data_IF_593719267566
#
_entry.id   IF_593719267566
#
_cell.length_a   1.000
_cell.length_b   1.000
_cell.length_c   1.000
_cell.angle_alpha   90.00
_cell.angle_beta   90.00
_cell.angle_gamma   90.00
#
_symmetry.space_group_name_H-M   'P 1'
#
loop_
_entity.id
_entity.type
_entity.pdbx_description
1 polymer ?
#
# COMPACT_ATOMS: atom_id res chain seq x y z
N UNK A 1 -30.01 16.96 9.50
CA UNK A 1 -28.76 16.39 8.45
C UNK A 1 -27.92 15.94 9.51
N UNK A 2 -27.49 14.47 9.49
CA UNK A 2 -26.92 13.85 10.03
C UNK A 2 -25.27 13.99 8.81
N UNK A 3 -24.30 14.73 10.05
CA UNK A 3 -23.36 14.99 9.15
C UNK A 3 -22.28 13.82 8.77
N UNK A 4 -22.53 13.50 7.32
CA UNK A 4 -21.26 12.44 6.47
C UNK A 4 -20.33 12.38 7.42
N UNK A 5 -19.86 11.56 8.14
CA UNK A 5 -18.85 10.81 8.59
C UNK A 5 -17.51 10.68 7.55
N UNK A 6 -16.88 11.69 7.19
CA UNK A 6 -15.96 11.24 6.47
C UNK A 6 -14.61 10.37 6.36
N UNK A 7 -13.56 10.49 6.12
CA UNK A 7 -12.08 9.47 6.25
C UNK A 7 -11.86 10.35 7.50
N UNK A 8 -11.78 11.48 7.83
CA UNK A 8 -10.97 12.23 8.60
C UNK A 8 -11.12 12.24 10.06
N UNK A 9 -12.77 11.42 10.14
CA UNK A 9 -13.05 10.55 11.54
C UNK A 9 -12.77 9.49 12.04
N UNK A 10 -12.40 8.66 11.01
CA UNK A 10 -11.94 7.61 10.65
C UNK A 10 -9.83 7.60 11.29
N UNK A 11 -9.85 8.78 10.88
CA UNK A 11 -7.83 8.55 11.04
C UNK A 11 -8.07 9.20 12.57
N UNK A 12 -8.76 10.02 12.74
CA UNK A 12 -8.55 11.02 13.97
C UNK A 12 -8.98 9.63 15.13
N UNK A 13 -9.74 8.64 15.27
CA UNK A 13 -10.17 7.31 16.02
C UNK A 13 -8.60 6.52 15.74
N UNK A 14 -8.41 5.80 14.48
CA UNK A 14 -6.85 5.11 14.35
C UNK A 14 -5.88 6.10 15.61
N UNK A 15 -5.93 7.29 15.20
CA UNK A 15 -4.61 8.10 15.43
C UNK A 15 -4.30 7.81 17.09
N UNK A 16 -5.82 8.11 18.00
CA UNK A 16 -6.30 8.32 19.27
C UNK A 16 -5.83 6.93 19.83
N UNK A 17 -6.48 5.91 19.72
CA UNK A 17 -5.80 4.62 19.72
C UNK A 17 -4.48 4.19 19.91
N UNK A 18 -3.56 4.64 19.09
CA UNK A 18 -2.36 4.40 18.61
C UNK A 18 -1.74 5.27 19.84
N UNK A 19 -2.26 6.14 20.53
CA UNK A 19 -1.66 7.31 21.34
C UNK A 19 -0.45 8.17 20.17
N UNK A 20 -1.12 8.39 18.90
CA UNK A 20 0.19 8.98 18.22
C UNK A 20 -0.92 10.76 18.32
N UNK A 21 0.46 11.65 18.40
CA UNK A 21 0.28 13.29 18.29
C UNK A 21 -0.24 13.33 16.48
N UNK A 22 -1.04 14.30 16.34
CA UNK A 22 -1.12 14.92 15.28
C UNK A 22 0.19 15.70 14.82
N UNK A 23 1.15 16.43 15.28
CA UNK A 23 2.29 16.78 15.22
C UNK A 23 3.28 15.58 14.54
N UNK A 24 3.53 14.44 15.07
CA UNK A 24 4.42 13.46 15.15
C UNK A 24 3.45 13.14 13.99
N UNK A 25 2.33 12.62 13.74
CA UNK A 25 2.08 12.00 12.28
C UNK A 25 2.29 13.05 10.73
N UNK A 26 1.42 13.80 11.24
CA UNK A 26 2.18 14.94 10.09
C UNK A 26 3.45 15.64 9.65
N UNK A 27 4.62 15.36 10.19
CA UNK A 27 5.82 15.58 10.77
C UNK A 27 6.40 15.83 9.24
N UNK A 28 6.96 16.76 8.18
CA UNK A 28 7.16 16.48 6.96
C UNK A 28 6.43 16.57 6.01
N UNK A 29 5.37 16.22 5.87
CA UNK A 29 4.03 15.60 4.79
C UNK A 29 2.90 17.01 4.96
N UNK A 30 2.43 17.55 5.83
CA UNK A 30 1.99 18.14 6.29
C UNK A 30 1.80 19.30 7.49
N UNK A 31 1.29 20.22 7.43
CA UNK A 31 1.33 21.48 8.03
C UNK A 31 0.12 20.63 9.27
N UNK A 32 0.43 21.03 10.57
CA UNK A 32 -0.32 20.85 12.02
C UNK A 32 -2.09 21.55 11.67
N UNK A 33 -2.14 22.73 11.32
CA UNK A 33 -3.22 23.14 10.96
C UNK A 33 -4.08 22.63 9.91
N UNK A 34 -3.39 22.64 8.59
CA UNK A 34 -4.02 21.28 7.67
C UNK A 34 -4.72 19.97 8.07
N UNK A 35 -3.69 19.32 8.91
CA UNK A 35 -3.78 18.45 9.61
C UNK A 35 -5.30 18.02 10.27
N UNK A 36 -5.13 19.17 11.34
CA UNK A 36 -6.47 19.22 12.05
C UNK A 36 -7.64 19.14 11.70
N UNK A 37 -7.34 19.94 10.74
CA UNK A 37 -9.05 20.39 9.52
C UNK A 37 -9.45 18.95 8.83
N UNK A 38 -8.61 18.39 8.10
CA UNK A 38 -8.46 16.91 7.88
C UNK A 38 -9.34 15.97 8.98
N UNK A 39 -8.87 15.94 10.17
CA UNK A 39 -8.99 14.90 11.37
C UNK A 39 -11.06 15.24 11.44
N UNK A 40 -10.76 17.21 11.45
CA UNK A 40 -12.16 17.36 11.60
C UNK A 40 -13.44 17.27 10.81
N UNK A 41 -12.97 16.36 9.61
CA UNK A 41 -13.89 16.68 8.11
C UNK A 41 -13.84 18.43 7.75
N UNK A 42 -13.20 18.84 7.84
CA UNK A 42 -13.07 20.20 7.28
C UNK A 42 -12.51 20.41 6.23
N UNK A 43 -11.69 19.59 6.02
CA UNK A 43 -10.73 19.86 4.81
C UNK A 43 -10.21 18.59 4.05
N UNK A 44 -10.91 18.24 3.25
CA UNK A 44 -10.54 17.22 2.16
C UNK A 44 -9.01 16.79 2.10
N UNK A 45 -8.58 15.42 2.42
CA UNK A 45 -7.25 14.84 2.45
C UNK A 45 -7.05 14.66 0.56
N UNK A 46 -5.42 15.23 0.53
CA UNK A 46 -5.00 14.53 -0.67
C UNK A 46 -4.69 12.68 -0.63
N UNK A 47 -5.05 12.40 -2.13
CA UNK A 47 -4.58 10.69 -1.79
C UNK A 47 -3.17 10.30 -1.83
N UNK A 48 -2.03 11.26 -2.15
CA UNK A 48 -0.83 10.60 -2.06
C UNK A 48 -0.87 11.17 0.04
N UNK A 49 -1.13 11.93 0.55
CA UNK A 49 -0.96 12.17 1.50
C UNK A 49 -1.94 11.11 2.78
N UNK A 50 -3.32 10.80 1.88
CA UNK A 50 -3.73 9.42 3.14
C UNK A 50 -3.17 8.49 3.19
N UNK A 51 -2.14 7.90 1.93
CA UNK A 51 -1.55 6.46 1.82
C UNK A 51 -0.42 6.66 2.87
N UNK A 52 0.36 8.03 2.66
CA UNK A 52 1.48 8.05 3.56
C UNK A 52 0.78 8.13 5.27
N UNK A 53 -0.06 9.35 5.74
CA UNK A 53 -0.51 9.23 6.78
C UNK A 53 -1.34 7.70 7.32
N UNK A 54 -2.10 6.55 6.45
CA UNK A 54 -2.18 5.27 6.86
C UNK A 54 -1.27 4.77 7.36
N UNK A 55 -0.38 4.66 6.13
CA UNK A 55 1.17 3.88 6.67
C UNK A 55 1.66 4.12 7.62
N UNK A 56 2.00 5.44 8.28
CA UNK A 56 2.54 5.77 9.27
C UNK A 56 1.50 5.36 10.50
N UNK A 57 0.40 4.79 10.59
CA UNK A 57 -0.45 4.52 11.51
C UNK A 57 -0.54 2.99 11.61
N UNK A 58 0.31 2.54 10.83
CA UNK A 58 0.59 1.05 10.44
C UNK A 58 -0.73 0.16 9.73
N UNK A 59 -1.33 1.18 8.92
CA UNK A 59 -2.80 0.20 8.43
C UNK A 59 -2.83 0.73 6.67
N UNK A 60 -2.86 -0.42 6.00
CA UNK A 60 -2.80 0.02 4.46
C UNK A 60 -4.16 0.48 4.12
N UNK A 61 -4.37 0.43 2.63
CA UNK A 61 -5.15 1.48 1.94
C UNK A 61 -5.45 0.52 0.44
N UNK A 62 -5.10 -0.79 0.72
CA UNK A 62 -5.91 -1.53 -0.19
C UNK A 62 -7.17 -1.66 -0.59
N UNK A 63 -8.11 -1.73 0.81
CA UNK A 63 -9.72 -1.92 0.45
C UNK A 63 -9.95 -0.66 0.37
N UNK A 64 -9.26 0.82 0.21
CA UNK A 64 -9.95 1.92 -0.31
C UNK A 64 -10.31 1.81 -1.63
N UNK A 65 -11.28 2.13 -2.03
CA UNK A 65 -11.89 2.61 -3.08
C UNK A 65 -11.57 4.42 -3.42
N UNK A 66 -11.11 4.61 -4.69
CA UNK A 66 -10.48 6.42 -4.49
C UNK A 66 -11.28 6.47 -6.04
N UNK A 67 -12.36 7.67 -5.78
CA UNK A 67 -12.78 8.00 -6.69
C UNK A 67 -11.52 9.25 -7.52
N UNK A 68 -10.75 8.65 -8.40
CA UNK A 68 -9.68 9.66 -8.60
C UNK A 68 -10.53 11.27 -9.54
N UNK A 69 -9.75 12.02 -9.45
CA UNK A 69 -9.79 12.81 -11.03
C UNK A 69 -8.69 12.24 -12.31
N UNK A 70 -9.02 12.61 -13.46
CA UNK A 70 -8.05 12.36 -14.27
C UNK A 70 -6.69 12.61 -14.25
N UNK A 71 -6.32 14.06 -13.43
CA UNK A 71 -4.96 14.33 -13.47
C UNK A 71 -4.33 13.46 -12.88
N UNK A 72 -4.93 13.24 -11.31
CA UNK A 72 -4.34 12.27 -10.30
C UNK A 72 -4.42 10.66 -10.44
N UNK A 73 -5.26 10.53 -11.41
CA UNK A 73 -5.06 8.77 -12.33
C UNK A 73 -3.90 8.52 -12.98
N UNK A 74 -3.42 9.64 -13.96
CA UNK A 74 -1.98 9.95 -14.60
C UNK A 74 -1.00 9.35 -14.08
N UNK A 75 -0.85 10.60 -12.33
CA UNK A 75 0.20 10.30 -11.38
C UNK A 75 0.23 8.45 -11.30
N UNK A 76 -0.86 8.26 -10.57
CA UNK A 76 -0.73 6.73 -9.99
C UNK A 76 -0.41 5.71 -11.39
N UNK A 77 -0.63 6.11 -12.80
CA UNK A 77 -0.77 5.66 -13.88
C UNK A 77 1.26 5.76 -13.87
N UNK A 78 1.70 6.64 -14.48
CA UNK A 78 3.62 7.35 -14.26
C UNK A 78 3.95 6.15 -13.58
N UNK A 79 3.86 6.75 -12.23
CA UNK A 79 4.44 5.58 -11.23
C UNK A 79 4.68 3.98 -11.27
N UNK A 80 3.16 3.95 -11.88
CA UNK A 80 2.88 1.91 -11.92
C UNK A 80 4.11 1.64 -12.92
N UNK A 81 4.24 2.42 -14.58
CA UNK A 81 4.89 2.39 -15.29
C UNK A 81 6.69 2.40 -14.94
N UNK A 82 7.04 3.51 -14.28
CA UNK A 82 8.27 3.97 -13.93
C UNK A 82 8.56 2.47 -13.02
N UNK A 83 8.15 1.92 -12.23
CA UNK A 83 7.97 1.10 -11.48
C UNK A 83 8.16 -0.32 -12.18
N UNK A 84 7.44 -0.60 -13.25
CA UNK A 84 7.32 -1.90 -14.04
C UNK A 84 8.44 -1.92 -15.21
N UNK A 85 8.52 -0.60 -15.43
CA UNK A 85 10.15 0.02 -16.44
C UNK A 85 11.21 -0.54 -15.55
N UNK A 86 11.34 -0.58 -14.25
CA UNK A 86 12.55 -1.03 -13.18
C UNK A 86 12.20 -2.26 -13.38
N UNK A 87 11.49 -3.02 -12.73
CA UNK A 87 11.90 -4.64 -12.89
C UNK A 87 12.02 -5.32 -14.02
N UNK A 88 11.93 -4.21 -15.47
CA UNK A 88 11.67 -5.03 -16.20
C UNK A 88 13.53 -4.63 -16.76
N UNK A 89 14.15 -4.20 -16.04
CA UNK A 89 15.42 -3.78 -16.59
C UNK A 89 15.54 -2.58 -17.67
N UNK A 90 14.73 -1.89 -18.04
CA UNK A 90 14.17 -0.81 -18.76
C UNK A 90 14.53 0.72 -18.72
N UNK A 91 15.38 1.10 -17.86
CA UNK A 91 16.45 2.35 -16.97
C UNK A 91 15.87 3.33 -17.68
N UNK A 92 16.00 3.31 -19.25
CA UNK A 92 15.83 4.68 -19.54
C UNK A 92 14.15 4.72 -20.32
N UNK A 93 13.69 4.03 -20.46
CA UNK A 93 12.30 4.15 -20.24
C UNK A 93 11.73 4.64 -19.24
N UNK A 94 12.40 4.05 -18.20
CA UNK A 94 11.47 4.48 -16.67
C UNK A 94 12.15 5.64 -16.29
N UNK A 95 13.33 6.83 -17.03
CA UNK A 95 13.50 7.88 -16.87
C UNK A 95 12.99 8.71 -17.33
N UNK A 96 12.43 8.33 -18.62
CA UNK A 96 11.43 9.31 -19.34
C UNK A 96 9.97 9.15 -18.75
N UNK A 97 9.37 7.97 -17.94
CA UNK A 97 8.16 8.40 -17.05
C UNK A 97 8.18 9.48 -16.10
N UNK A 98 9.85 9.01 -15.33
CA UNK A 98 9.95 10.22 -14.79
C UNK A 98 9.79 11.90 -15.19
N UNK A 99 10.83 11.55 -16.34
CA UNK A 99 10.50 13.45 -16.64
C UNK A 99 9.49 13.51 -16.80
N UNK A 100 8.44 12.69 -17.53
CA UNK A 100 6.94 12.60 -17.67
C UNK A 100 6.19 13.64 -16.39
N UNK A 101 6.54 12.60 -15.31
CA UNK A 101 5.83 13.14 -13.91
C UNK A 101 6.51 14.12 -13.42
N UNK A 102 7.57 14.83 -14.02
CA UNK A 102 8.09 15.80 -13.18
C UNK A 102 7.53 16.76 -13.62
N UNK A 103 6.86 16.87 -15.49
CA UNK A 103 6.25 18.08 -15.58
C UNK A 103 4.84 18.38 -15.01
N UNK A 104 4.47 17.46 -13.97
CA UNK A 104 3.06 17.84 -13.04
C UNK A 104 3.66 18.95 -11.90
N UNK A 105 2.53 19.84 -12.03
CA UNK A 105 2.71 20.85 -10.72
C UNK A 105 3.04 20.06 -9.50
N UNK A 106 2.43 19.60 -9.27
CA UNK A 106 2.59 18.35 -7.70
C UNK A 106 3.85 17.83 -7.70
N UNK A 107 5.02 17.83 -8.86
CA UNK A 107 6.44 16.67 -8.89
C UNK A 107 7.02 17.58 -7.47
N UNK A 108 6.80 18.92 -6.97
CA UNK A 108 7.86 19.75 -6.37
C UNK A 108 6.72 19.44 -4.94
N UNK A 109 5.76 19.00 -4.61
CA UNK A 109 5.16 18.49 -3.42
C UNK A 109 5.90 17.20 -2.60
N UNK A 110 6.16 17.57 -1.37
CA UNK A 110 7.49 16.43 -0.71
C UNK A 110 6.84 15.07 -1.13
N UNK A 111 6.18 14.29 -1.40
CA UNK A 111 5.52 12.88 -1.51
C UNK A 111 5.67 12.11 -2.84
N UNK A 112 5.45 13.72 -3.65
CA UNK A 112 5.91 13.49 -4.89
C UNK A 112 7.46 13.12 -5.26
N UNK A 113 8.06 14.46 -5.15
CA UNK A 113 9.49 14.51 -5.48
C UNK A 113 10.28 13.45 -4.53
N UNK A 114 9.45 12.50 -2.86
CA UNK A 114 9.98 11.53 -2.54
C UNK A 114 10.45 10.47 -3.43
N UNK A 115 9.14 10.34 -4.44
CA UNK A 115 8.47 8.80 -4.80
C UNK A 115 9.81 9.03 -6.17
N UNK A 116 9.81 10.74 -7.02
CA UNK A 116 10.44 10.75 -8.19
C UNK A 116 12.40 10.48 -7.71
N UNK A 117 12.71 10.87 -6.76
CA UNK A 117 13.85 10.68 -6.18
C UNK A 117 14.70 9.49 -5.45
N UNK A 118 13.34 8.40 -4.63
CA UNK A 118 14.07 7.34 -4.87
C UNK A 118 14.18 6.58 -5.61
N UNK A 119 13.24 6.72 -6.86
CA UNK A 119 12.87 5.69 -8.63
C UNK A 119 14.43 5.81 -8.52
N UNK A 120 15.08 7.40 -8.46
CA UNK A 120 16.22 7.83 -8.92
C UNK A 120 17.00 6.94 -8.37
N UNK A 121 17.26 7.13 -7.26
CA UNK A 121 18.36 6.26 -6.10
C UNK A 121 18.65 4.82 -6.80
N UNK A 122 17.16 4.40 -6.95
CA UNK A 122 16.78 2.90 -7.11
C UNK A 122 17.42 2.85 -8.74
N UNK A 123 17.22 2.91 -9.47
CA UNK A 123 18.03 3.27 -11.27
C UNK A 123 19.22 3.21 -11.02
N UNK A 124 19.83 4.40 -10.42
CA UNK A 124 21.49 4.36 -10.08
C UNK A 124 22.08 3.08 -9.47
N UNK A 125 21.44 2.54 -8.66
CA UNK A 125 21.61 1.32 -8.02
C UNK A 125 22.23 0.01 -9.06
N UNK A 126 20.72 -0.71 -9.40
CA UNK A 126 20.75 -1.23 -10.12
C UNK A 126 21.44 -1.21 -11.51
N UNK A 127 21.86 -0.27 -11.70
CA UNK A 127 22.73 -0.04 -13.11
C UNK A 127 24.62 0.20 -12.76
N UNK A 128 24.43 -0.21 -11.22
CA UNK A 128 25.96 0.33 -10.78
C UNK A 128 26.61 1.28 -11.08
N UNK A 129 25.95 3.04 -10.70
CA UNK A 129 26.30 3.78 -10.68
C UNK A 129 27.13 4.01 -9.32
N UNK A 130 27.95 5.27 -9.44
CA UNK A 130 28.23 5.33 -8.25
C UNK A 130 27.52 5.80 -6.70
N UNK A 131 28.14 5.15 -5.78
CA UNK A 131 27.22 4.70 -4.30
C UNK A 131 27.00 6.62 -4.16
N UNK A 132 27.75 7.59 -4.05
CA UNK A 132 27.51 8.89 -4.48
C UNK A 132 26.26 9.73 -4.52
N UNK A 133 25.86 9.21 -6.03
CA UNK A 133 24.76 9.27 -6.53
C UNK A 133 24.18 8.89 -6.17
N UNK A 134 23.55 7.74 -5.78
CA UNK A 134 22.40 6.84 -5.18
C UNK A 134 22.47 7.69 -3.65
N UNK A 135 23.39 7.75 -3.10
CA UNK A 135 23.21 8.40 -2.05
C UNK A 135 22.82 9.97 -1.64
N UNK A 136 23.33 10.43 -2.85
CA UNK A 136 22.80 12.03 -3.10
C UNK A 136 20.70 11.99 -3.19
N UNK A 137 20.60 11.14 -4.28
CA UNK A 137 19.04 10.76 -4.66
C UNK A 137 18.47 10.35 -3.12
N UNK A 138 19.05 9.53 -2.48
CA UNK A 138 18.37 8.91 -1.24
C UNK A 138 18.13 9.98 -0.32
N UNK A 139 18.78 10.48 0.40
CA UNK A 139 19.15 11.45 1.16
C UNK A 139 18.37 12.64 0.85
N UNK A 140 18.12 13.43 -0.49
CA UNK A 140 16.93 14.29 -0.99
C UNK A 140 15.23 13.60 -1.18
N UNK A 141 15.55 12.32 -0.99
CA UNK A 141 14.36 11.38 -0.94
C UNK A 141 14.07 11.20 0.79
N UNK A 142 14.83 10.83 1.36
CA UNK A 142 14.49 11.07 2.73
C UNK A 142 14.22 11.88 3.63
N UNK A 143 15.00 13.57 2.83
CA UNK A 143 14.65 14.39 3.84
C UNK A 143 13.18 15.44 3.41
N UNK A 144 12.52 14.70 2.13
CA UNK A 144 10.65 15.29 2.09
C UNK A 144 9.82 15.04 2.84
N UNK A 145 10.31 13.79 3.71
CA UNK A 145 9.03 13.07 4.37
C UNK A 145 9.43 13.19 6.01
N UNK A 146 11.24 12.95 6.04
CA UNK A 146 11.76 12.67 7.14
C UNK A 146 13.13 13.53 7.31
N UNK A 147 12.80 15.01 7.57
CA UNK A 147 13.49 16.24 7.10
C UNK A 147 14.28 16.15 8.74
N UNK A 148 13.68 15.31 9.98
CA UNK A 148 14.61 14.70 10.97
C UNK A 148 14.51 13.15 11.13
N UNK A 149 14.87 12.70 10.32
CA UNK A 149 14.58 10.73 9.92
C UNK A 149 15.29 10.58 11.42
N UNK A 150 16.27 10.86 12.02
CA UNK A 150 16.66 10.28 13.11
C UNK A 150 16.25 10.53 14.92
N UNK A 151 15.28 11.74 14.64
CA UNK A 151 14.07 11.90 15.83
C UNK A 151 12.94 11.23 15.61
N UNK A 152 12.32 11.09 14.45
CA UNK A 152 11.72 10.75 13.49
C UNK A 152 11.34 9.32 13.94
N UNK A 153 12.12 8.38 13.63
CA UNK A 153 12.09 7.13 13.90
C UNK A 153 11.82 6.79 15.44
N UNK A 154 12.50 7.94 16.05
CA UNK A 154 12.25 7.20 17.55
C UNK A 154 10.78 7.74 18.16
N UNK A 155 9.76 8.16 17.74
CA UNK A 155 8.79 8.45 17.68
C UNK A 155 7.81 7.63 17.43
N UNK A 156 8.15 6.49 16.38
CA UNK A 156 7.71 5.18 16.26
C UNK A 156 6.44 5.29 15.01
N UNK A 157 6.28 6.35 14.32
CA UNK A 157 5.80 7.27 13.48
C UNK A 157 5.71 6.83 12.26
N UNK A 158 6.73 6.25 11.57
CA UNK A 158 7.45 6.16 10.37
C UNK A 158 6.78 5.06 9.45
N UNK A 159 6.27 5.26 8.62
CA UNK A 159 5.90 4.08 7.50
C UNK A 159 6.35 3.41 6.69
N UNK A 160 5.78 1.96 6.63
CA UNK A 160 6.92 1.04 5.96
C UNK A 160 8.04 1.70 4.59
N UNK A 161 6.89 2.46 3.71
CA UNK A 161 8.20 3.14 2.91
C UNK A 161 9.02 3.86 3.54
N UNK A 162 8.97 4.55 4.38
CA UNK A 162 9.75 5.35 4.80
C UNK A 162 10.85 4.45 5.44
N UNK A 163 10.52 3.05 6.58
CA UNK A 163 11.78 2.80 6.63
C UNK A 163 12.47 1.96 5.59
N UNK A 164 11.68 1.53 4.74
CA UNK A 164 12.46 1.26 3.53
C UNK A 164 13.88 1.45 2.85
N UNK A 165 13.22 3.28 2.75
CA UNK A 165 14.49 4.20 2.63
C UNK A 165 15.46 3.80 3.45
N UNK A 166 15.32 4.00 4.83
CA UNK A 166 16.45 3.82 5.72
C UNK A 166 17.17 2.73 5.61
N UNK A 167 16.63 1.59 5.41
CA UNK A 167 17.05 -0.12 5.24
C UNK A 167 17.89 0.45 3.97
N UNK A 168 17.78 0.82 2.89
CA UNK A 168 18.02 1.06 1.39
C UNK A 168 19.49 2.21 1.89
N UNK A 169 19.64 3.03 2.59
CA UNK A 169 20.56 4.37 2.56
C UNK A 169 21.88 3.32 3.87
N UNK A 170 20.88 2.63 4.62
CA UNK A 170 22.26 1.34 5.35
C UNK A 170 23.13 0.63 4.56
N UNK A 171 22.01 -0.09 3.58
CA UNK A 171 22.48 -1.23 2.56
C UNK A 171 23.57 -0.66 1.48
N UNK A 172 23.01 0.46 0.79
CA UNK A 172 24.15 1.57 -0.11
C UNK A 172 25.49 2.06 0.65
N UNK A 173 25.27 1.88 1.30
CA UNK A 173 26.39 2.84 2.66
C UNK A 173 27.49 1.64 2.68
N UNK A 174 27.63 0.67 2.73
CA UNK A 174 27.93 -0.50 3.42
C UNK A 174 29.94 -0.99 3.05
N UNK A 175 29.91 -0.49 1.76
CA UNK A 175 31.22 -0.59 0.75
C UNK A 175 31.70 0.56 0.60
N UNK A 176 31.49 1.79 1.65
CA UNK A 176 31.90 3.45 1.10
C UNK A 176 32.39 3.91 2.60
N UNK A 177 33.05 4.79 2.51
CA UNK A 177 33.71 5.54 3.32
C UNK A 177 32.41 6.10 4.47
N UNK A 178 31.03 6.70 3.59
CA UNK A 178 29.82 6.13 4.61
C UNK A 178 29.93 5.11 5.68
N UNK A 179 30.25 4.54 5.47
CA UNK A 179 29.53 3.20 6.20
C UNK A 179 29.02 3.42 7.60
N UNK A 180 27.51 2.96 7.39
CA UNK A 180 26.63 3.04 8.47
C UNK A 180 26.55 1.84 9.59
N UNK A 181 27.09 2.03 11.17
CA UNK A 181 27.35 1.56 12.33
C UNK A 181 25.89 0.13 11.87
N UNK A 182 27.14 -1.16 12.54
CA UNK A 182 26.17 -2.43 12.92
C UNK A 182 24.86 -2.58 13.88
N UNK A 183 25.85 -1.27 14.61
CA UNK A 183 24.11 -1.16 15.42
C UNK A 183 23.03 -0.26 15.25
N UNK A 184 22.83 0.41 14.48
CA UNK A 184 21.77 0.92 13.80
C UNK A 184 21.02 0.23 13.05
N UNK A 185 21.53 -0.83 12.12
CA UNK A 185 20.45 -1.73 11.56
C UNK A 185 19.93 -2.93 12.62
N UNK A 186 20.81 -2.80 13.26
CA UNK A 186 19.94 -3.52 14.38
C UNK A 186 18.62 -2.86 15.55
N UNK A 187 18.87 -2.01 15.24
CA UNK A 187 17.65 -0.99 16.00
C UNK A 187 16.92 -0.45 14.84
N UNK A 188 16.96 -0.62 14.13
CA UNK A 188 15.93 -0.07 12.69
C UNK A 188 15.01 -1.87 12.42
N UNK A 189 15.70 -2.54 12.31
CA UNK A 189 15.09 -4.15 12.41
C UNK A 189 14.51 -3.95 13.97
N UNK A 190 14.63 -4.13 14.97
CA UNK A 190 14.03 -4.19 16.35
C UNK A 190 12.86 -3.31 15.78
N UNK A 191 13.02 -1.88 15.84
CA UNK A 191 12.13 -0.78 15.30
C UNK A 191 10.48 -0.97 14.68
N UNK A 192 10.94 -1.97 13.45
CA UNK A 192 10.24 -2.48 12.48
C UNK A 192 9.42 -3.51 12.98
N UNK A 193 9.88 -4.31 13.49
CA UNK A 193 9.65 -5.89 13.85
C UNK A 193 8.84 -5.82 15.26
N UNK A 194 8.81 -4.88 16.02
CA UNK A 194 7.79 -3.95 17.63
C UNK A 194 6.74 -3.04 16.84
N UNK A 195 7.36 -2.61 16.09
CA UNK A 195 5.71 -1.76 15.26
C UNK A 195 4.55 -2.25 15.04
N UNK A 196 3.18 -2.08 15.15
CA UNK A 196 1.83 -2.30 15.03
C UNK A 196 1.75 -2.18 13.68
N UNK A 197 2.25 -2.81 12.77
CA UNK A 197 1.90 -2.73 11.17
C UNK A 197 0.91 -3.91 11.40
N UNK A 198 -0.48 -3.44 10.28
CA UNK A 198 -1.03 -4.72 10.25
C UNK A 198 -0.64 -5.44 8.86
N UNK A 199 -0.91 -6.87 8.49
CA UNK A 199 -0.28 -7.80 7.44
C UNK A 199 0.08 -7.23 6.20
N UNK A 200 -1.18 -6.80 5.87
CA UNK A 200 -0.54 -5.82 4.62
C UNK A 200 0.90 -4.84 4.55
N UNK A 201 0.95 -4.59 5.65
CA UNK A 201 2.20 -3.06 5.72
C UNK A 201 3.51 -3.98 6.24
N UNK A 202 3.51 -4.96 7.03
CA UNK A 202 4.22 -5.80 7.41
C UNK A 202 4.75 -6.22 6.00
N UNK A 203 4.15 -6.96 5.23
CA UNK A 203 5.09 -7.75 4.64
C UNK A 203 5.54 -6.73 3.05
N UNK A 204 5.30 -5.37 4.08
CA UNK A 204 6.42 -4.52 2.71
C UNK A 204 7.62 -4.15 2.90
N UNK A 205 7.71 -4.42 4.62
CA UNK A 205 8.93 -4.10 5.30
C UNK A 205 9.84 -5.36 5.81
N UNK A 206 8.88 -5.96 6.15
CA UNK A 206 9.60 -7.24 7.12
C UNK A 206 10.52 -8.05 6.19
N UNK A 207 10.63 -8.63 5.19
CA UNK A 207 11.39 -9.11 4.81
C UNK A 207 12.70 -8.32 3.82
N UNK A 208 12.63 -7.49 3.63
CA UNK A 208 13.95 -6.71 3.61
C UNK A 208 14.60 -6.27 4.91
N UNK A 209 14.29 -5.98 5.92
CA UNK A 209 14.53 -6.01 7.25
C UNK A 209 15.30 -7.27 7.35
N UNK A 210 14.63 -8.41 7.56
CA UNK A 210 15.33 -10.09 7.61
C UNK A 210 16.67 -10.35 6.61
N UNK A 211 16.33 -9.62 5.60
CA UNK A 211 17.23 -9.52 4.61
C UNK A 211 18.60 -8.95 5.15
N UNK A 212 18.64 -7.90 5.56
CA UNK A 212 19.71 -6.82 6.06
C UNK A 212 20.40 -7.21 7.33
N UNK A 213 19.43 -7.73 8.42
CA UNK A 213 20.03 -8.02 9.35
C UNK A 213 21.17 -9.52 9.08
N UNK A 214 20.45 -10.32 8.79
CA UNK A 214 21.63 -11.14 8.10
C UNK A 214 22.99 -11.07 7.48
N UNK A 215 23.02 -10.08 6.65
CA UNK A 215 24.31 -9.58 5.96
C UNK A 215 25.46 -9.11 7.52
N UNK A 216 24.76 -8.62 9.08
CA UNK A 216 25.74 -8.13 9.58
C UNK A 216 25.83 -8.75 11.31
N UNK A 217 25.09 -9.64 11.30
CA UNK A 217 25.51 -10.72 12.53
C UNK A 217 26.49 -11.46 11.79
N UNK A 218 27.93 -11.74 12.37
CA UNK A 218 29.11 -12.38 12.15
C UNK A 218 28.59 -14.28 12.37
N UNK A 219 29.22 -15.06 11.57
CA UNK A 219 28.73 -16.25 11.51
C UNK A 219 29.30 -17.08 13.31
N UNK A 220 28.11 -17.44 13.90
CA UNK A 220 28.14 -18.19 15.37
C UNK A 220 27.53 -17.00 16.59
N UNK A 221 27.06 -15.66 16.30
CA UNK A 221 27.09 -15.17 17.46
C UNK A 221 25.32 -15.31 17.40
N UNK A 222 24.17 -15.52 16.66
CA UNK A 222 22.96 -15.53 16.71
C UNK A 222 22.53 -15.96 15.78
N UNK A 223 22.82 -17.47 14.98
CA UNK A 223 22.23 -18.02 13.81
C UNK A 223 20.46 -17.95 14.51
N UNK A 224 20.17 -18.50 15.66
CA UNK A 224 18.75 -18.50 15.78
C UNK A 224 17.78 -17.57 15.97
N UNK A 225 18.50 -16.76 16.29
CA UNK A 225 17.39 -15.12 16.33
C UNK A 225 17.60 -14.78 14.16
N UNK A 226 18.09 -14.98 13.39
CA UNK A 226 17.97 -14.84 11.64
C UNK A 226 17.39 -15.83 11.65
N UNK A 227 17.51 -16.74 11.73
CA UNK A 227 16.32 -18.19 11.52
C UNK A 227 14.90 -17.64 11.65
N UNK A 228 15.05 -17.34 12.69
CA UNK A 228 13.06 -16.48 13.43
C UNK A 228 12.99 -15.76 12.41
N UNK A 229 13.79 -14.72 11.73
CA UNK A 229 13.21 -13.50 11.03
C UNK A 229 13.47 -13.71 10.26
N UNK A 230 14.08 -14.93 8.98
CA UNK A 230 13.69 -14.89 7.68
C UNK A 230 12.44 -16.03 8.18
N UNK A 231 12.26 -16.80 8.97
CA UNK A 231 11.14 -17.71 8.85
C UNK A 231 9.45 -16.76 8.52
N UNK A 232 9.88 -15.74 9.94
CA UNK A 232 8.53 -14.46 10.17
C UNK A 232 8.78 -14.23 8.88
N UNK A 233 9.59 -13.69 8.22
CA UNK A 233 9.38 -13.38 6.52
C UNK A 233 8.75 -14.03 5.95
N UNK A 234 9.35 -15.38 5.41
CA UNK A 234 8.91 -15.97 4.64
C UNK A 234 7.31 -16.34 4.89
N UNK A 235 6.89 -16.71 5.99
CA UNK A 235 5.20 -16.89 6.41
C UNK A 235 4.79 -15.56 6.26
N UNK A 236 4.81 -14.27 6.19
CA UNK A 236 4.44 -13.08 5.64
C UNK A 236 4.30 -13.05 4.39
N UNK A 237 5.26 -13.26 3.53
CA UNK A 237 5.43 -13.42 2.52
C UNK A 237 4.28 -14.41 1.65
N UNK A 238 4.26 -15.23 1.80
CA UNK A 238 3.50 -16.87 1.68
C UNK A 238 2.27 -15.93 2.12
N UNK A 239 1.50 -15.72 3.50
CA UNK A 239 0.23 -15.10 3.66
C UNK A 239 -0.10 -13.67 2.87
N UNK A 240 0.60 -13.24 2.35
CA UNK A 240 -0.11 -12.35 1.87
C UNK A 240 0.33 -12.41 0.41
N UNK A 241 0.64 -13.27 -0.08
CA UNK A 241 0.93 -13.96 -1.52
C UNK A 241 1.72 -12.51 -2.43
N UNK A 242 2.61 -12.55 -1.69
CA UNK A 242 3.69 -11.62 -2.29
C UNK A 242 5.10 -12.07 -3.06
N UNK A 243 5.49 -12.17 -3.68
CA UNK A 243 6.73 -12.52 -4.46
C UNK A 243 8.07 -11.45 -4.82
N UNK A 244 7.95 -10.58 -4.36
CA UNK A 244 9.11 -9.18 -4.26
C UNK A 244 9.37 -10.01 -2.68
N UNK A 245 10.87 -9.91 -2.68
CA UNK A 245 11.68 -10.74 -1.81
C UNK A 245 11.99 -11.98 -1.51
N UNK A 246 11.09 -12.98 -2.02
CA UNK A 246 10.51 -14.42 -2.18
C UNK A 246 11.92 -15.31 -2.38
N UNK A 247 11.95 -15.15 -3.30
CA UNK A 247 13.74 -15.90 -3.88
C UNK A 247 14.90 -15.64 -2.72
N UNK A 248 14.95 -14.11 -2.58
CA UNK A 248 16.07 -14.02 -1.21
C UNK A 248 15.88 -14.36 -0.12
N UNK A 249 14.97 -14.45 0.37
CA UNK A 249 14.36 -14.76 1.49
C UNK A 249 14.57 -16.54 1.53
N UNK A 250 14.28 -17.36 0.43
CA UNK A 250 14.70 -18.25 0.33
C UNK A 250 15.67 -18.81 0.47
N UNK A 251 16.60 -18.30 -0.58
CA UNK A 251 18.05 -18.64 -0.19
C UNK A 251 18.92 -18.27 0.87
N UNK A 252 18.34 -17.48 1.76
CA UNK A 252 18.99 -17.24 2.66
C UNK A 252 18.32 -18.21 3.81
N UNK A 253 17.23 -18.67 3.93
CA UNK A 253 16.49 -19.86 4.67
C UNK A 253 17.34 -21.02 4.17
N UNK A 254 17.73 -21.75 3.19
CA UNK A 254 18.28 -22.50 2.40
C UNK A 254 19.49 -22.95 3.70
N UNK A 255 20.09 -21.60 3.66
CA UNK A 255 22.00 -21.41 3.78
C UNK A 255 22.00 -21.68 5.14
N UNK A 256 20.42 -21.10 5.89
CA UNK A 256 20.84 -21.61 7.38
C UNK A 256 20.52 -22.82 7.52
N UNK A 257 19.32 -23.37 6.98
CA UNK A 257 19.35 -24.66 7.31
C UNK A 257 20.77 -25.63 6.72
N UNK A 258 21.24 -25.58 5.88
CA UNK A 258 22.14 -26.05 4.92
C UNK A 258 23.63 -26.27 6.23
N UNK A 259 23.59 -24.70 6.53
CA UNK A 259 24.74 -24.91 8.08
C UNK A 259 24.39 -25.47 9.54
N UNK A 260 22.68 -25.63 9.83
CA UNK A 260 22.67 -26.06 11.03
C UNK A 260 22.54 -28.14 9.90
N UNK A 261 22.89 -28.29 9.18
CA UNK A 261 22.55 -29.52 8.54
C UNK A 261 21.42 -30.57 8.87
N UNK A 262 20.34 -29.73 8.41
CA UNK A 262 19.00 -30.09 8.92
C UNK A 262 18.47 -31.04 7.43
N UNK A 263 17.06 -31.07 7.38
CA UNK A 263 17.09 -32.95 6.36
C UNK A 263 17.13 -32.12 4.91
N UNK A 264 17.84 -32.68 4.25
CA UNK A 264 18.52 -32.44 2.54
C UNK A 264 16.94 -32.47 1.69
N UNK A 265 15.89 -33.17 2.11
CA UNK A 265 14.93 -33.35 0.82
C UNK A 265 13.87 -32.24 0.98
N UNK A 266 13.83 -31.09 2.50
CA UNK A 266 13.25 -30.32 2.60
C UNK A 266 14.02 -29.10 2.32
N UNK A 267 15.21 -28.99 1.87
CA UNK A 267 16.00 -28.00 1.77
C UNK A 267 15.88 -28.27 -0.10
N UNK A 268 15.64 -29.21 -0.58
CA UNK A 268 15.27 -29.58 -2.08
C UNK A 268 14.26 -29.04 -2.62
N UNK A 269 13.30 -28.93 -1.48
CA UNK A 269 11.91 -28.19 -1.81
C UNK A 269 11.88 -27.20 -1.58
N UNK A 270 12.74 -26.49 -0.90
CA UNK A 270 12.84 -25.46 -1.28
C UNK A 270 13.82 -24.53 -2.16
N UNK A 271 14.78 -25.26 -2.53
CA UNK A 271 15.23 -24.91 -3.68
C UNK A 271 14.34 -25.05 -5.12
N UNK A 272 13.62 -26.21 -5.35
CA UNK A 272 12.60 -26.56 -5.94
C UNK A 272 11.36 -24.95 -6.39
N UNK A 273 10.80 -24.47 -5.55
CA UNK A 273 9.91 -23.33 -5.07
C UNK A 273 10.70 -22.01 -5.19
N UNK A 274 11.97 -22.26 -5.03
CA UNK A 274 13.02 -21.06 -5.34
C UNK A 274 13.10 -20.87 -6.72
N UNK A 275 13.17 -21.54 -7.56
CA UNK A 275 13.68 -22.23 -8.92
C UNK A 275 12.29 -21.45 -9.87
N UNK A 276 11.42 -22.52 -9.14
CA UNK A 276 9.86 -22.01 -10.07
C UNK A 276 9.66 -20.42 -9.47
N UNK A 277 9.94 -19.55 -8.78
CA UNK A 277 9.73 -18.40 -8.95
C UNK A 277 10.38 -17.53 -9.69
N UNK A 278 11.45 -18.17 -9.73
CA UNK A 278 12.89 -17.26 -10.53
C UNK A 278 12.25 -17.93 -12.24
N UNK A 279 11.71 -19.05 -12.84
CA UNK A 279 11.36 -18.79 -14.04
C UNK A 279 9.95 -18.72 -14.48
N UNK A 280 8.96 -18.13 -13.22
CA UNK A 280 7.98 -16.80 -13.55
C UNK A 280 8.60 -15.80 -13.48
N UNK A 281 9.52 -15.16 -13.09
CA UNK A 281 10.33 -13.78 -13.24
C UNK A 281 10.57 -13.99 -14.90
N UNK A 282 11.43 -14.88 -14.97
CA UNK A 282 11.91 -15.13 -16.62
C UNK A 282 11.01 -15.07 -17.07
N UNK A 283 9.71 -15.52 -17.54
CA UNK A 283 8.43 -15.73 -18.30
C UNK A 283 8.07 -14.50 -18.45
N UNK A 284 7.96 -13.42 -17.32
CA UNK A 284 7.45 -12.09 -17.68
C UNK A 284 8.31 -11.06 -18.01
N UNK A 285 9.62 -11.33 -18.04
CA UNK A 285 10.26 -10.48 -18.15
C UNK A 285 11.04 -9.62 -17.04
N UNK A 286 10.42 -9.65 -16.12
CA UNK A 286 11.11 -8.86 -15.14
C UNK A 286 12.21 -9.75 -13.77
N UNK A 287 12.93 -8.85 -12.90
CA UNK A 287 13.17 -9.33 -11.63
C UNK A 287 13.26 -8.38 -10.98
N UNK A 288 13.24 -9.13 -9.48
CA UNK A 288 13.02 -8.50 -8.17
C UNK A 288 13.70 -8.48 -7.64
N UNK A 289 15.00 -8.91 -7.96
CA UNK A 289 16.36 -9.56 -7.30
C UNK A 289 17.07 -7.71 -7.17
N UNK A 290 17.26 -7.06 -5.95
CA UNK A 290 17.78 -5.79 -5.93
C UNK A 290 16.85 -4.62 -5.99
N UNK A 291 15.38 -4.90 -6.08
CA UNK A 291 14.64 -4.11 -6.19
C UNK A 291 13.60 -3.36 -4.99
N UNK A 292 14.75 -2.70 -4.08
CA UNK A 292 14.17 -2.23 -2.67
C UNK A 292 13.23 -1.32 -2.73
N UNK A 293 12.56 -0.06 -3.53
CA UNK A 293 11.86 0.72 -3.07
C UNK A 293 10.46 0.35 -3.52
N UNK A 294 10.28 -0.70 -4.28
CA UNK A 294 8.83 -1.16 -4.67
C UNK A 294 7.82 -0.41 -4.31
N UNK A 295 6.80 -0.24 -4.50
CA UNK A 295 5.41 0.62 -3.91
C UNK A 295 4.55 -0.56 -3.97
N UNK A 296 4.15 -1.13 -2.96
CA UNK A 296 3.20 -2.00 -3.17
C UNK A 296 1.63 -1.43 -3.77
N UNK A 297 1.21 -0.91 -4.56
CA UNK A 297 0.15 0.41 -4.99
C UNK A 297 -0.78 -1.43 -5.65
N UNK A 298 -1.76 -1.98 -4.75
CA UNK A 298 -2.76 -2.96 -5.05
C UNK A 298 -4.03 -2.05 -4.51
N UNK A 299 -4.63 -1.76 -5.68
CA UNK A 299 -6.03 -0.68 -5.33
C UNK A 299 -6.97 -0.55 -6.14
N UNK A 300 -8.32 -0.44 -5.55
CA UNK A 300 -9.46 0.10 -6.84
C UNK A 300 -9.62 1.67 -7.08
N UNK A 301 -9.17 1.84 -8.18
CA UNK A 301 -9.44 3.14 -8.75
C UNK A 301 -10.58 3.43 -9.80
N UNK A 302 -11.40 4.58 -9.46
CA UNK A 302 -12.06 4.75 -10.49
C UNK A 302 -11.97 6.29 -10.97
N UNK A 303 -11.88 6.65 -12.10
CA UNK A 303 -12.05 7.85 -12.55
C UNK A 303 -13.41 8.30 -12.52
N UNK A 304 -13.77 9.85 -11.56
CA UNK A 304 -14.89 10.16 -11.91
C UNK A 304 -15.57 10.64 -12.81
N UNK A 305 -14.92 11.32 -13.93
CA UNK A 305 -15.30 11.01 -15.27
C UNK A 305 -16.09 10.09 -15.97
N UNK A 306 -15.19 9.00 -15.65
CA UNK A 306 -16.01 7.40 -16.48
C UNK A 306 -17.00 7.15 -15.63
N UNK A 307 -16.86 6.72 -14.06
CA UNK A 307 -17.52 7.05 -13.12
C UNK A 307 -19.26 7.67 -13.47
N UNK A 308 -18.97 9.03 -13.61
CA UNK A 308 -20.23 10.14 -13.26
C UNK A 308 -21.15 9.20 -14.56
N UNK A 309 -20.44 9.12 -16.13
CA UNK A 309 -20.73 8.72 -17.40
C UNK A 309 -21.79 6.88 -17.37
N UNK A 310 -20.65 6.46 -16.41
CA UNK A 310 -21.74 5.27 -16.58
C UNK A 310 -22.53 4.91 -15.62
N UNK A 311 -22.63 5.62 -14.84
CA UNK A 311 -23.51 5.76 -13.59
C UNK A 311 -24.85 6.09 -14.24
N UNK A 312 -24.61 7.72 -15.10
CA UNK A 312 -25.48 7.98 -15.86
C UNK A 312 -26.69 7.07 -16.81
N UNK A 313 -25.70 6.63 -17.62
CA UNK A 313 -26.35 6.12 -18.74
C UNK A 313 -27.15 4.27 -17.86
N UNK A 314 -26.35 3.86 -16.75
CA UNK A 314 -27.48 2.79 -16.11
C UNK A 314 -28.58 3.30 -15.53
N UNK A 315 -28.97 4.59 -15.18
CA UNK A 315 -29.70 5.42 -14.77
C UNK A 315 -30.79 6.15 -15.96
N UNK A 316 -30.23 5.62 -17.07
CA UNK A 316 -30.93 6.13 -18.55
C UNK A 316 -30.85 7.77 -18.28
N UNK A 317 -30.55 8.41 -17.51
CA UNK A 317 -30.54 10.11 -17.64
C UNK A 317 -30.07 10.76 -18.78
N UNK A 318 -30.27 11.46 -19.18
CA UNK A 318 -29.79 12.73 -19.98
C UNK A 318 -28.90 13.68 -19.46
N UNK A 319 -27.77 14.37 -20.19
CA UNK A 319 -26.92 15.34 -19.34
C UNK A 319 -27.92 16.06 -19.01
N UNK A 320 -28.91 16.92 -19.75
CA UNK A 320 -29.56 17.95 -19.09
C UNK A 320 -30.27 17.65 -17.70
N UNK A 321 -31.13 16.47 -17.52
CA UNK A 321 -31.68 15.79 -17.04
C UNK A 321 -31.15 15.85 -15.49
N UNK A 322 -29.55 15.31 -15.80
CA UNK A 322 -28.97 15.03 -14.43
C UNK A 322 -28.43 16.55 -14.26
N UNK A 323 -27.89 17.60 -15.27
CA UNK A 323 -27.61 18.53 -14.41
C UNK A 323 -27.85 19.60 -14.17
N UNK A 324 -29.38 19.46 -14.60
CA UNK A 324 -30.83 20.36 -13.46
C UNK A 324 -30.49 20.83 -12.21
N UNK A 325 -30.59 21.99 -12.24
CA UNK A 325 -30.38 22.61 -10.13
C UNK A 325 -28.61 21.94 -9.69
N UNK A 326 -27.59 21.72 -10.55
CA UNK A 326 -26.72 21.23 -10.16
C UNK A 326 -25.48 22.49 -11.10
N UNK A 327 -25.55 21.73 -12.04
CA UNK A 327 -24.53 22.67 -13.20
C UNK A 327 -25.26 22.99 -14.64
N UNK A 328 -24.22 23.39 -15.54
CA UNK A 328 -24.99 23.50 -17.14
C UNK A 328 -24.71 22.02 -17.89
N UNK A 329 -25.56 21.84 -18.74
CA UNK A 329 -24.97 20.69 -19.80
C UNK A 329 -23.70 20.15 -20.07
N UNK A 330 -23.15 21.57 -20.54
CA UNK A 330 -21.88 22.04 -21.18
C UNK A 330 -20.99 21.56 -20.27
N UNK A 331 -21.50 21.63 -19.09
CA UNK A 331 -20.59 21.72 -17.56
C UNK A 331 -20.48 20.62 -17.83
N UNK A 332 -21.39 19.34 -17.50
CA UNK A 332 -21.58 18.10 -17.51
C UNK A 332 -20.70 17.52 -18.50
N UNK A 333 -20.85 17.95 -19.49
CA UNK A 333 -20.21 16.88 -20.64
C UNK A 333 -19.15 17.11 -20.47
N UNK A 334 -17.89 18.70 -20.19
CA UNK A 334 -16.99 18.23 -20.19
C UNK A 334 -16.55 17.61 -19.19
N UNK A 335 -17.06 17.44 -17.60
CA UNK A 335 -16.40 16.79 -16.88
C UNK A 335 -16.91 15.20 -17.39
N UNK A 336 -17.69 14.84 -18.08
CA UNK A 336 -18.00 13.00 -18.57
C UNK A 336 -16.62 12.58 -19.60
N UNK A 337 -16.33 13.70 -20.35
CA UNK A 337 -15.18 13.76 -21.29
C UNK A 337 -13.77 14.14 -20.42
N UNK A 338 -14.05 13.88 -19.30
CA UNK A 338 -12.52 14.27 -18.67
C UNK A 338 -11.63 15.51 -18.83
N UNK A 339 -12.82 16.10 -19.72
CA UNK A 339 -11.95 17.98 -19.90
C UNK A 339 -11.89 19.03 -18.30
N UNK A 340 -12.88 18.65 -17.79
CA UNK A 340 -13.05 19.37 -16.38
C UNK A 340 -13.14 18.09 -15.58
N UNK A 341 -12.58 18.83 -14.30
CA UNK A 341 -12.39 17.46 -12.99
C UNK A 341 -13.83 18.78 -12.12
N UNK A 342 -14.84 17.58 -11.71
CA UNK A 342 -15.90 18.33 -10.40
C UNK A 342 -15.02 18.70 -9.03
N UNK A 343 -15.98 19.84 -8.51
CA UNK A 343 -15.04 19.98 -7.13
C UNK A 343 -15.87 19.13 -6.41
N UNK A 344 -15.72 18.45 -5.14
CA UNK A 344 -15.82 17.57 -4.66
C UNK A 344 -17.39 17.82 -4.15
N UNK A 345 -17.80 19.17 -3.55
CA UNK A 345 -19.47 19.07 -3.66
C UNK A 345 -19.92 18.93 -4.64
N UNK A 346 -19.71 19.48 -5.82
CA UNK A 346 -20.60 19.38 -7.06
C UNK A 346 -20.30 18.00 -7.89
N UNK A 347 -19.24 17.16 -7.31
CA UNK A 347 -19.41 15.55 -7.40
C UNK A 347 -20.43 14.37 -6.72
N UNK A 348 -20.81 15.40 -5.36
CA UNK A 348 -21.43 14.95 -4.24
C UNK A 348 -22.44 14.85 -4.67
N UNK A 349 -22.96 16.24 -5.25
CA UNK A 349 -24.74 16.52 -6.01
C UNK A 349 -24.88 15.62 -6.93
N UNK A 350 -24.21 15.65 -8.06
CA UNK A 350 -24.40 14.52 -9.36
C UNK A 350 -24.56 13.10 -8.85
N UNK A 351 -23.73 12.31 -7.88
CA UNK A 351 -23.96 11.36 -7.64
C UNK A 351 -25.32 11.14 -6.39
N UNK A 352 -25.24 11.62 -5.86
CA UNK A 352 -26.67 11.95 -4.87
C UNK A 352 -27.79 11.83 -6.01
N UNK A 353 -28.31 12.55 -6.76
CA UNK A 353 -29.18 12.64 -7.92
C UNK A 353 -28.87 11.42 -8.91
N UNK A 354 -27.91 10.64 -8.86
CA UNK A 354 -27.80 9.21 -9.16
C UNK A 354 -28.00 8.06 -8.27
N UNK A 355 -28.70 8.41 -7.23
CA UNK A 355 -28.93 7.17 -5.97
C UNK A 355 -27.55 6.61 -5.47
N UNK A 356 -26.40 7.23 -5.49
CA UNK A 356 -24.86 6.90 -5.53
C UNK A 356 -24.11 7.57 -3.88
N UNK A 357 -23.39 7.01 -3.52
CA UNK A 357 -22.06 8.00 -2.71
C UNK A 357 -21.38 8.44 -3.63
N UNK A 358 -21.21 9.99 -3.35
CA UNK A 358 -20.47 11.26 -3.60
C UNK A 358 -19.34 11.24 -3.09
N UNK A 359 -18.91 10.77 -1.90
CA UNK A 359 -17.41 10.42 -1.27
C UNK A 359 -16.10 10.05 -2.37
N UNK A 360 -14.56 10.80 -2.31
CA UNK A 360 -14.00 10.53 -3.13
C UNK A 360 -13.07 9.47 -2.29
N UNK A 361 -13.37 9.17 -1.36
CA UNK A 361 -12.31 8.00 -0.46
C UNK A 361 -13.89 7.20 -0.22
N UNK A 362 -14.10 5.54 -0.80
CA UNK A 362 -15.26 4.93 -0.34
C UNK A 362 -14.44 3.77 0.65
N UNK A 363 -15.06 3.31 1.65
CA UNK A 363 -14.55 1.95 2.55
C UNK A 363 -15.23 0.45 1.70
N UNK A 364 -16.71 0.96 0.88
CA UNK A 364 -17.41 -0.36 0.72
C UNK A 364 -18.52 -0.60 1.33
N UNK A 365 -17.91 -0.25 2.85
CA UNK A 365 -19.29 -0.40 3.76
C UNK A 365 -19.19 0.67 4.68
N UNK A 366 -20.71 1.20 5.19
CA UNK A 366 -20.15 2.01 6.42
C UNK A 366 -19.74 1.29 7.82
N UNK A 367 -18.53 2.31 7.95
CA UNK A 367 -18.13 1.89 9.41
C UNK A 367 -17.44 2.83 10.44
N UNK A 368 -17.03 2.19 11.34
CA UNK A 368 -16.42 3.36 12.50
C UNK A 368 -15.01 3.18 12.48
N UNK A 369 -15.14 1.85 12.45
CA UNK A 369 -13.38 1.48 13.24
C UNK A 369 -12.68 0.66 11.99
N UNK A 370 -11.70 1.15 11.23
CA UNK A 370 -10.76 0.63 10.71
C UNK A 370 -10.85 -0.82 10.43
N UNK A 371 -10.45 -1.30 11.57
CA UNK A 371 -10.31 -2.77 11.63
C UNK A 371 -11.41 -3.44 11.21
N UNK A 372 -12.58 -3.36 11.09
CA UNK A 372 -13.82 -3.77 10.40
C UNK A 372 -12.94 -4.00 8.99
N UNK A 373 -12.67 -3.04 7.88
CA UNK A 373 -11.94 -3.29 6.65
C UNK A 373 -10.70 -4.26 6.83
N UNK A 374 -10.27 -4.29 7.57
CA UNK A 374 -8.98 -5.59 7.72
C UNK A 374 -10.14 -7.18 7.84
N UNK A 375 -10.88 -7.26 8.64
CA UNK A 375 -11.73 -8.01 8.35
C UNK A 375 -11.99 -8.24 7.23
N UNK A 376 -12.71 -7.43 6.00
CA UNK A 376 -12.87 -7.85 5.15
C UNK A 376 -11.87 -8.23 4.33
N UNK A 377 -10.54 -7.79 4.05
CA UNK A 377 -9.17 -8.37 3.56
C UNK A 377 -9.06 -10.27 4.07
N UNK A 378 -9.27 -10.55 5.11
CA UNK A 378 -9.69 -11.90 5.86
C UNK A 378 -10.49 -12.47 5.26
N UNK A 379 -11.74 -11.71 5.44
CA UNK A 379 -13.07 -12.98 4.79
C UNK A 379 -12.35 -13.36 3.49
N UNK A 380 -12.06 -12.61 2.58
CA UNK A 380 -11.78 -12.18 0.71
C UNK A 380 -10.59 -13.68 0.76
N UNK A 381 -9.50 -13.12 1.97
CA UNK A 381 -8.82 -14.16 1.66
C UNK A 381 -9.03 -15.51 1.76
N UNK A 382 -9.57 -16.09 2.78
CA UNK A 382 -10.15 -17.23 3.02
C UNK A 382 -11.14 -18.18 2.27
N UNK A 383 -12.63 -16.96 1.83
CA UNK A 383 -13.09 -17.45 0.17
C UNK A 383 -12.29 -17.71 -0.58
N UNK A 384 -11.06 -16.94 -1.19
CA UNK A 384 -10.45 -17.39 -2.41
C UNK A 384 -9.28 -18.42 -2.05
N UNK A 385 -9.15 -18.92 -0.57
CA UNK A 385 -8.33 -20.00 -0.24
C UNK A 385 -9.08 -21.32 -0.23
N UNK A 386 -10.67 -21.21 -0.35
CA UNK A 386 -11.80 -21.97 -0.02
C UNK A 386 -11.27 -22.44 1.51
N UNK A 387 -11.00 -21.70 2.49
CA UNK A 387 -11.60 -22.24 3.76
C UNK A 387 -12.70 -21.59 4.52
N UNK A 388 -13.77 -22.08 4.37
CA UNK A 388 -15.36 -21.30 3.87
C UNK A 388 -15.37 -21.48 5.13
N UNK A 389 -15.10 -22.68 6.62
CA UNK A 389 -15.26 -22.04 7.71
C UNK A 389 -14.76 -21.19 8.82
N UNK A 390 -13.62 -20.82 7.94
CA UNK A 390 -12.87 -19.67 8.60
C UNK A 390 -13.30 -18.64 8.00
N UNK A 391 -14.19 -18.00 6.77
CA UNK A 391 -14.71 -17.43 6.20
C UNK A 391 -16.12 -16.93 7.29
N UNK A 392 -16.51 -17.70 7.10
CA UNK A 392 -18.18 -17.76 7.97
C UNK A 392 -17.57 -16.93 9.42
N UNK A 393 -16.72 -17.67 10.07
CA UNK A 393 -16.58 -16.66 11.46
C UNK A 393 -16.05 -15.34 10.93
N UNK A 394 -15.21 -15.56 10.20
CA UNK A 394 -15.35 -13.71 10.35
C UNK A 394 -16.17 -13.22 9.57
N UNK A 395 -16.80 -13.27 8.73
CA UNK A 395 -18.56 -12.70 8.30
C UNK A 395 -19.07 -12.79 9.61
N UNK A 396 -19.41 -13.36 10.71
CA UNK A 396 -20.20 -13.48 11.58
C UNK A 396 -19.57 -12.49 12.35
N UNK A 397 -18.20 -12.19 12.24
CA UNK A 397 -17.31 -11.09 13.44
C UNK A 397 -17.40 -9.77 13.04
N UNK A 398 -17.63 -9.53 11.29
CA UNK A 398 -18.05 -8.33 11.12
C UNK A 398 -19.24 -7.97 10.85
N UNK A 399 -20.48 -8.60 11.07
CA UNK A 399 -21.77 -8.69 11.29
C UNK A 399 -22.12 -8.25 12.56
N UNK A 400 -21.55 -8.84 13.13
CA UNK A 400 -21.72 -8.27 14.83
C UNK A 400 -21.06 -6.92 15.22
N UNK A 401 -20.13 -6.17 14.15
CA UNK A 401 -19.51 -5.02 14.98
C UNK A 401 -20.40 -3.76 13.69
N UNK A 402 -20.68 -3.89 12.82
CA UNK A 402 -21.78 -3.44 11.75
C UNK A 402 -23.01 -3.10 11.71
N UNK A 403 -23.56 -1.46 11.54
CA UNK A 403 -25.28 -1.25 11.60
C UNK A 403 -25.65 -1.74 10.81
N UNK A 404 -26.36 -2.66 10.64
CA UNK A 404 -27.40 -3.65 9.30
C UNK A 404 -28.77 -2.91 8.98
N UNK A 405 -29.06 -1.71 9.67
CA UNK A 405 -29.36 -0.81 9.45
C UNK A 405 -29.47 0.24 8.20
N UNK A 406 -28.46 0.71 7.71
CA UNK A 406 -27.76 1.18 6.53
C UNK A 406 -27.64 -0.34 5.37
N UNK A 407 -28.53 0.41 4.29
CA UNK A 407 -28.29 -0.11 3.05
C UNK A 407 -27.39 -1.37 2.55
N UNK A 408 -25.96 -0.13 2.57
CA UNK A 408 -24.67 -1.27 2.16
C UNK A 408 -24.37 -2.10 2.91
N UNK A 409 -24.33 -1.64 4.34
CA UNK A 409 -23.89 -3.12 5.01
C UNK A 409 -25.05 -4.39 5.14
N UNK A 410 -25.87 -4.16 5.05
CA UNK A 410 -26.79 -5.60 5.06
C UNK A 410 -26.39 -6.00 3.48
N UNK A 411 -26.43 -5.18 2.52
CA UNK A 411 -26.18 -5.42 1.06
C UNK A 411 -24.43 -6.53 1.50
N UNK A 412 -23.86 -6.09 2.50
CA UNK A 412 -22.20 -6.62 2.19
C UNK A 412 -22.35 -8.37 2.92
N UNK A 413 -23.24 -8.49 4.12
CA UNK A 413 -23.61 -9.16 5.00
C UNK A 413 -24.44 -10.40 4.47
N UNK A 414 -25.16 -10.15 3.21
CA UNK A 414 -26.00 -11.04 2.65
C UNK A 414 -25.76 -11.38 1.69
N UNK A 415 -24.84 -10.37 0.91
CA UNK A 415 -24.09 -11.35 -0.45
C UNK A 415 -23.17 -12.11 0.36
N UNK A 416 -22.26 -11.68 1.25
CA UNK A 416 -20.94 -12.93 1.47
C UNK A 416 -21.80 -14.28 2.35
N UNK A 417 -23.08 -14.43 3.01
CA UNK A 417 -23.62 -15.67 3.27
C UNK A 417 -24.24 -16.44 1.88
N UNK A 418 -24.56 -15.56 0.94
CA UNK A 418 -25.14 -16.10 -0.30
C UNK A 418 -23.88 -16.77 -1.08
N UNK A 419 -22.57 -16.43 -0.87
CA UNK A 419 -21.27 -16.65 -1.44
C UNK A 419 -20.90 -17.68 -0.62
N UNK A 420 -20.92 -17.81 0.34
CA UNK A 420 -20.80 -19.35 1.45
C UNK A 420 -21.49 -20.25 0.90
N UNK A 421 -23.29 -19.74 1.27
CA UNK A 421 -23.79 -21.07 0.98
C UNK A 421 -24.14 -21.62 -0.83
N UNK A 422 -23.48 -20.86 -1.57
CA UNK A 422 -23.38 -20.95 -3.04
C UNK A 422 -22.20 -22.53 -2.80
N UNK A 423 -20.86 -21.81 -2.73
CA UNK A 423 -19.68 -22.61 -2.57
C UNK A 423 -19.55 -23.86 -1.21
N UNK A 424 -20.12 -23.70 -0.44
CA UNK A 424 -20.40 -24.90 0.34
C UNK A 424 -21.47 -26.17 -0.02
N UNK A 425 -22.44 -25.57 -1.09
CA UNK A 425 -23.25 -26.55 -1.48
C UNK A 425 -22.29 -27.21 -2.91
N UNK A 426 -21.67 -25.97 -3.47
CA UNK A 426 -20.68 -26.70 -4.43
C UNK A 426 -19.84 -27.99 -4.32
N UNK A 427 -18.86 -27.46 -2.83
CA UNK A 427 -18.12 -28.67 -2.55
C UNK A 427 -18.43 -29.91 -2.30
N UNK A 428 -19.62 -29.92 -1.70
CA UNK A 428 -20.36 -30.87 -1.59
C UNK A 428 -20.87 -31.20 -2.93
N UNK A 429 -20.79 -31.06 -4.01
CA UNK A 429 -21.19 -31.62 -4.83
C UNK A 429 -20.37 -32.60 -5.79
N UNK A 430 -19.01 -31.96 -5.92
CA UNK A 430 -17.66 -32.76 -6.02
C UNK A 430 -17.18 -33.78 -5.50
N UNK A 431 -17.57 -33.95 -4.25
CA UNK A 431 -17.66 -35.09 -3.41
C UNK A 431 -18.60 -36.56 -3.56
N UNK A 432 -19.17 -36.32 -4.47
CA UNK A 432 -20.09 -37.34 -5.66
C UNK A 432 -19.61 -38.27 -6.66
#
# INVERSE_FOLDING_TARGET
MKQMQGIGQLLWKLREKEGIRQKQLCMGISSLSKYARIEADQQEIDFFLIDRIMGRLGKSVERLTYILPMDVYKIYELRQEVQQKICQRKWEEAEQYLDEYEKNKRAKEPLHRQFIEQERAQIAWLRGESVELVCEHLETAILQTMPEAENQRKTGVLSAEEYKLLLFRWEVCQETEQKRAKDEIKALVEEIFRKNFEKTERVKIIPYAALLISKVIEEGENTTYIKMRTEEALEALRDEGKLLYMPEILSQYIRILEKEQSNADFIEILRQEQKCILEVEHDYNVSFENYRLFEHVIRNFEVDAELIRRTRRASKLTQESLSEDICTQETLARIENGNQQPRSEKLWQIMEKMDRNGKRIETGIQVEEYEILELKIEFSKYMHRKEYEKAEKILFEIESKIDRSEPENKQYVEVGKIQLKYHKHLGNSEEL
#
